data_IF_493340108353
#
_entry.id   IF_493340108353
#
_cell.length_a   1.000
_cell.length_b   1.000
_cell.length_c   1.000
_cell.angle_alpha   90.00
_cell.angle_beta   90.00
_cell.angle_gamma   90.00
#
_symmetry.space_group_name_H-M   'P 1'
#
loop_
_entity.id
_entity.type
_entity.pdbx_description
1 polymer ?
#
# COMPACT_ATOMS: atom_id res chain seq x y z
N UNK A 1 9.27 -2.31 -21.93
CA UNK A 1 8.53 -2.50 -20.83
C UNK A 1 7.28 -3.23 -21.39
N UNK A 2 7.28 -4.03 -20.97
CA UNK A 2 5.71 -5.10 -20.97
C UNK A 2 4.38 -4.22 -20.60
N UNK A 3 3.69 -3.45 -21.27
CA UNK A 3 2.32 -2.96 -20.29
C UNK A 3 1.89 -3.85 -20.20
N UNK A 4 1.73 -4.29 -18.59
CA UNK A 4 1.10 -5.70 -17.71
C UNK A 4 0.17 -4.91 -16.92
N UNK A 5 -0.48 -3.64 -17.14
CA UNK A 5 -1.78 -3.02 -17.07
C UNK A 5 -3.10 -3.39 -17.50
N UNK A 6 -3.94 -4.19 -16.78
CA UNK A 6 -5.19 -4.91 -16.79
C UNK A 6 -6.06 -3.94 -17.82
N UNK A 7 -5.94 -3.78 -19.31
CA UNK A 7 -7.21 -2.73 -19.63
C UNK A 7 -8.83 -3.44 -19.61
N UNK A 8 -9.46 -2.50 -19.28
CA UNK A 8 -10.49 -2.73 -18.64
C UNK A 8 -10.64 -3.14 -17.27
N UNK A 9 -10.16 -2.40 -16.26
CA UNK A 9 -9.71 -3.04 -14.87
C UNK A 9 -10.92 -2.03 -14.73
N UNK A 10 -11.16 -0.54 -14.44
CA UNK A 10 -11.87 -0.40 -14.31
C UNK A 10 -13.80 -0.37 -14.86
N UNK A 11 -13.81 -1.10 -15.48
CA UNK A 11 -15.32 -1.68 -15.64
C UNK A 11 -15.67 -3.29 -14.61
N UNK A 12 -14.47 -3.66 -13.96
CA UNK A 12 -14.63 -4.52 -12.82
C UNK A 12 -14.83 -3.99 -11.73
N UNK A 13 -16.18 -3.67 -11.20
CA UNK A 13 -16.23 -3.18 -10.08
C UNK A 13 -17.53 -3.68 -8.88
N UNK A 14 -17.83 -4.96 -9.13
CA UNK A 14 -18.76 -5.85 -8.58
C UNK A 14 -18.51 -5.97 -7.15
N UNK A 15 -16.89 -6.07 -6.97
CA UNK A 15 -16.27 -6.41 -5.72
C UNK A 15 -16.35 -5.12 -4.88
N UNK A 16 -16.43 -4.10 -5.23
CA UNK A 16 -15.98 -2.58 -4.80
C UNK A 16 -17.14 -2.54 -3.59
N UNK A 17 -16.44 -2.44 -2.20
CA UNK A 17 -17.85 -1.88 -1.26
C UNK A 17 -18.92 -0.46 -1.94
N UNK A 18 -18.19 0.48 -2.02
CA UNK A 18 -18.63 1.48 -2.90
C UNK A 18 -18.50 1.76 -4.33
N UNK A 19 -19.04 2.93 -5.24
CA UNK A 19 -18.92 2.95 -6.23
C UNK A 19 -17.38 3.80 -6.69
N UNK A 20 -16.93 3.76 -7.92
CA UNK A 20 -15.84 4.58 -8.27
C UNK A 20 -16.15 6.05 -8.08
N UNK A 21 -15.23 6.47 -7.74
CA UNK A 21 -14.92 8.22 -7.63
C UNK A 21 -15.27 8.59 -8.88
N UNK A 22 -16.58 9.44 -9.41
CA UNK A 22 -16.86 10.28 -10.48
C UNK A 22 -15.54 11.05 -11.43
N UNK A 23 -14.70 11.54 -10.16
CA UNK A 23 -13.23 12.01 -10.49
C UNK A 23 -11.87 11.18 -11.50
N UNK A 24 -11.49 12.18 -12.79
CA UNK A 24 -10.04 11.05 -13.24
C UNK A 24 -9.53 10.23 -12.18
N UNK A 25 -8.87 8.78 -12.58
CA UNK A 25 -7.94 8.80 -12.10
C UNK A 25 -6.52 9.73 -12.10
N UNK A 26 -5.37 9.47 -11.07
CA UNK A 26 -4.32 10.14 -11.38
C UNK A 26 -2.71 9.34 -11.96
N UNK A 27 -3.00 8.06 -10.98
CA UNK A 27 -1.42 7.17 -11.62
C UNK A 27 -2.46 5.99 -11.49
N UNK A 28 -1.54 5.02 -12.34
CA UNK A 28 -1.27 3.55 -12.08
C UNK A 28 -0.31 2.90 -11.55
N UNK A 29 -0.01 2.36 -11.55
CA UNK A 29 0.55 0.99 -10.65
C UNK A 29 0.22 -0.64 -11.11
N UNK A 30 0.96 -1.36 -11.19
CA UNK A 30 1.17 -2.68 -10.99
C UNK A 30 2.09 -3.47 -10.08
N UNK A 31 1.56 -4.27 -8.99
CA UNK A 31 2.48 -4.84 -7.66
C UNK A 31 2.72 -6.60 -8.15
N UNK A 32 3.59 -6.53 -7.85
CA UNK A 32 4.65 -7.83 -8.20
C UNK A 32 4.99 -8.57 -7.13
N UNK A 33 5.22 -9.77 -6.78
CA UNK A 33 5.64 -10.47 -5.84
C UNK A 33 5.04 -9.94 -4.77
N UNK A 34 3.96 -9.65 -3.91
CA UNK A 34 3.51 -8.97 -2.96
C UNK A 34 3.52 -9.92 -1.58
N UNK A 35 3.85 -9.40 -0.70
CA UNK A 35 3.57 -10.48 0.92
C UNK A 35 2.41 -9.61 1.46
N UNK A 36 1.98 -9.84 2.21
CA UNK A 36 0.87 -9.46 3.22
C UNK A 36 1.39 -9.78 4.41
N UNK A 37 2.20 -9.72 5.71
CA UNK A 37 2.43 -9.75 6.83
C UNK A 37 2.11 -8.72 7.52
N UNK A 38 1.37 -9.62 8.27
CA UNK A 38 0.56 -8.78 9.99
C UNK A 38 0.48 -9.48 10.90
N UNK A 39 0.65 -8.37 12.01
CA UNK A 39 0.65 -8.81 13.34
C UNK A 39 -0.51 -8.01 14.24
N UNK A 40 -1.05 -9.04 14.98
CA UNK A 40 -1.89 -8.07 15.94
C UNK A 40 -1.19 -7.44 16.83
N UNK A 41 -1.66 -6.11 17.33
CA UNK A 41 -1.10 -5.01 18.03
C UNK A 41 -1.94 -4.19 18.97
N UNK A 42 -1.73 -4.13 20.47
CA UNK A 42 -2.61 -3.25 21.44
C UNK A 42 -3.15 -2.53 20.82
N UNK A 43 -4.28 -2.01 20.22
CA UNK A 43 -5.28 -0.92 19.40
C UNK A 43 -4.40 0.75 20.83
N UNK A 44 -4.63 0.79 21.36
CA UNK A 44 -3.89 1.71 21.97
C UNK A 44 -2.42 1.75 21.84
N UNK A 45 -1.84 1.94 21.56
CA UNK A 45 -0.67 1.48 21.33
C UNK A 45 -0.49 2.20 19.74
N UNK A 46 -1.39 1.70 18.53
CA UNK A 46 -1.27 2.32 17.25
C UNK A 46 -2.39 3.52 17.53
N UNK A 47 -3.41 3.90 18.35
CA UNK A 47 -3.85 4.85 18.38
C UNK A 47 -3.52 5.84 18.73
N UNK A 48 -2.23 5.91 19.50
CA UNK A 48 -1.44 6.59 19.61
C UNK A 48 -0.55 7.36 18.92
N UNK A 49 -0.33 6.65 17.96
CA UNK A 49 0.98 6.73 16.70
C UNK A 49 -0.29 7.57 15.32
N UNK A 50 -1.24 7.80 15.25
CA UNK A 50 -2.33 8.06 13.99
C UNK A 50 -2.84 9.22 14.81
N UNK A 51 -3.14 10.23 13.42
CA UNK A 51 -4.18 11.50 13.84
C UNK A 51 -5.21 10.91 14.52
N UNK A 52 -5.48 12.60 15.28
CA UNK A 52 -6.90 12.17 16.05
C UNK A 52 -8.63 11.94 15.22
N UNK A 53 -8.17 12.64 13.84
CA UNK A 53 -9.15 12.22 12.98
C UNK A 53 -9.75 11.37 11.95
N UNK A 54 -8.62 10.42 12.22
CA UNK A 54 -8.82 8.96 11.78
C UNK A 54 -9.00 7.76 12.87
N UNK A 55 -10.46 7.88 13.07
CA UNK A 55 -10.58 6.41 13.54
C UNK A 55 -10.11 5.00 13.40
N UNK A 56 -9.68 4.42 14.45
CA UNK A 56 -9.20 3.17 14.02
C UNK A 56 -10.41 1.98 13.44
N UNK A 57 -9.90 1.19 12.67
CA UNK A 57 -11.33 -0.15 12.54
C UNK A 57 -10.27 -1.05 12.87
N UNK A 58 -11.02 -1.72 13.60
CA UNK A 58 -10.69 -3.03 14.55
C UNK A 58 -11.45 -4.68 14.01
N UNK A 59 -10.42 -5.56 13.70
CA UNK A 59 -11.28 -6.65 13.88
C UNK A 59 -11.87 -7.74 14.75
N UNK A 60 -12.48 -8.06 15.22
CA UNK A 60 -12.83 -8.26 16.28
C UNK A 60 -12.68 -7.59 17.59
N UNK A 61 -12.17 -6.60 17.24
CA UNK A 61 -11.92 -5.34 18.28
C UNK A 61 -10.14 -5.64 18.55
N UNK A 62 -9.52 -6.52 17.64
CA UNK A 62 -8.00 -6.33 17.66
C UNK A 62 -7.69 -5.10 16.43
N UNK A 63 -6.17 -4.16 17.12
CA UNK A 63 -5.54 -3.22 15.90
C UNK A 63 -4.52 -4.72 15.20
N UNK A 64 -4.10 -3.91 13.95
CA UNK A 64 -3.25 -4.58 13.49
C UNK A 64 -1.79 -3.94 12.71
N UNK A 65 -1.06 -4.16 12.37
CA UNK A 65 -0.12 -3.64 11.13
C UNK A 65 0.16 -4.12 10.45
N UNK A 66 0.22 -3.74 9.38
CA UNK A 66 1.20 -4.91 7.81
C UNK A 66 2.11 -4.02 7.83
N UNK A 67 3.06 -5.03 7.63
CA UNK A 67 4.55 -4.88 6.81
C UNK A 67 4.11 -5.47 4.89
N UNK A 68 4.35 -4.79 4.27
CA UNK A 68 4.04 -5.13 2.93
C UNK A 68 4.85 -4.69 1.80
N UNK A 69 6.04 -5.33 1.85
CA UNK A 69 7.14 -5.84 0.55
C UNK A 69 6.36 -5.56 -0.88
N UNK A 70 6.90 -5.24 -1.83
CA UNK A 70 6.37 -5.49 -3.21
C UNK A 70 7.47 -5.27 -4.11
N UNK A 71 7.22 -5.42 -5.25
CA UNK A 71 7.57 -5.04 -6.33
C UNK A 71 6.95 -3.71 -7.44
N UNK A 72 6.81 -2.87 -7.63
CA UNK A 72 5.88 -2.10 -8.46
C UNK A 72 6.31 -2.04 -9.84
N UNK A 73 5.94 -1.99 -10.90
CA UNK A 73 5.68 -1.60 -12.19
C UNK A 73 4.90 -0.72 -12.53
N UNK A 74 4.79 -0.04 -13.72
CA UNK A 74 3.81 1.03 -14.70
C UNK A 74 3.38 2.03 -13.77
N UNK A 75 4.34 2.38 -12.54
CA UNK A 75 4.33 3.48 -12.04
C UNK A 75 4.21 4.75 -12.78
N UNK A 76 2.46 5.36 -13.38
CA UNK A 76 2.98 6.50 -14.01
C UNK A 76 1.47 7.46 -14.36
N UNK A 77 1.78 9.01 -14.45
CA UNK A 77 0.71 9.81 -14.17
C UNK A 77 -0.43 9.10 -15.20
N UNK A 78 -1.46 9.58 -15.54
CA UNK A 78 -2.36 9.39 -16.26
C UNK A 78 -2.12 10.61 -17.33
N UNK A 79 -1.88 10.00 -18.95
CA UNK A 79 -1.54 10.38 -20.27
C UNK A 79 -0.21 9.97 -20.15
N UNK A 80 0.54 10.04 -19.16
CA UNK A 80 2.34 9.78 -19.27
C UNK A 80 2.46 8.10 -19.64
N UNK A 81 3.41 7.70 -20.66
CA UNK A 81 3.83 6.63 -20.42
C UNK A 81 4.96 6.42 -19.72
N UNK A 82 5.14 4.75 -19.10
CA UNK A 82 6.20 4.41 -18.33
C UNK A 82 7.19 4.87 -18.49
N UNK A 83 8.13 5.63 -17.77
CA UNK A 83 9.21 5.81 -18.00
C UNK A 83 10.59 5.17 -17.95
N UNK A 84 11.66 4.45 -18.30
CA UNK A 84 12.49 3.75 -17.96
C UNK A 84 13.24 3.86 -16.79
N UNK A 85 13.46 2.95 -15.64
CA UNK A 85 14.07 3.77 -14.64
C UNK A 85 13.25 3.66 -13.07
N UNK A 86 12.26 4.78 -13.65
CA UNK A 86 11.70 5.42 -12.74
C UNK A 86 10.41 5.06 -12.39
N UNK A 87 9.74 3.94 -13.45
CA UNK A 87 8.49 4.25 -13.33
C UNK A 87 8.29 2.23 -13.16
N UNK A 88 9.50 1.51 -12.30
CA UNK A 88 9.71 0.65 -11.74
C UNK A 88 10.39 0.27 -10.44
N UNK A 89 10.20 -0.08 -9.11
CA UNK A 89 11.01 0.19 -8.06
C UNK A 89 10.34 -0.81 -7.09
N UNK A 90 11.15 -1.35 -5.95
CA UNK A 90 10.61 -1.63 -5.03
C UNK A 90 9.95 -0.60 -3.85
N UNK A 91 9.18 -1.48 -3.11
CA UNK A 91 8.03 -0.29 -2.29
C UNK A 91 7.92 -1.21 -1.49
N UNK A 92 7.58 -0.68 0.27
CA UNK A 92 7.76 -1.42 1.45
C UNK A 92 6.78 -0.78 2.21
N UNK A 93 5.18 -0.93 2.61
CA UNK A 93 4.45 -0.23 3.19
C UNK A 93 4.27 -0.66 4.85
N UNK A 94 4.67 0.10 5.57
CA UNK A 94 3.87 -0.24 7.30
C UNK A 94 2.79 0.45 7.30
N UNK A 95 1.34 0.15 7.65
CA UNK A 95 0.24 0.40 7.65
C UNK A 95 -0.50 -0.35 8.74
N UNK A 96 -1.63 0.70 9.03
CA UNK A 96 -2.99 0.33 9.85
C UNK A 96 -4.02 0.18 9.29
N UNK A 97 -5.08 0.23 9.85
CA UNK A 97 -6.43 0.13 9.24
C UNK A 97 -7.34 1.14 9.71
N UNK A 98 -7.99 2.04 9.37
CA UNK A 98 -9.07 2.87 9.58
C UNK A 98 -10.06 3.04 9.07
N UNK A 99 -11.38 3.42 9.57
CA UNK A 99 -12.14 3.88 8.90
C UNK A 99 -12.76 4.93 9.00
N UNK A 100 -13.66 5.62 7.86
CA UNK A 100 -13.80 7.06 8.16
C UNK A 100 -15.21 7.42 6.83
N UNK A 101 -16.58 7.32 8.25
CA UNK A 101 -17.43 7.59 7.27
C UNK A 101 -18.09 6.39 6.90
N UNK A 102 -18.07 5.17 7.19
CA UNK A 102 -18.35 4.15 7.27
C UNK A 102 -17.31 2.98 5.38
N UNK A 103 -16.22 3.82 5.52
CA UNK A 103 -15.44 3.37 3.79
C UNK A 103 -13.90 3.37 4.76
N UNK A 104 -13.57 1.63 4.97
CA UNK A 104 -12.11 1.18 5.08
C UNK A 104 -11.54 1.43 4.30
N UNK A 105 -10.19 1.64 5.15
CA UNK A 105 -8.39 2.18 4.43
C UNK A 105 -7.88 1.89 5.01
N UNK A 106 -6.50 1.90 5.00
CA UNK A 106 -5.27 2.07 5.05
C UNK A 106 -4.64 3.44 5.63
N UNK A 107 -4.11 3.40 6.49
CA UNK A 107 -2.96 4.63 6.99
C UNK A 107 -1.69 4.34 6.87
N UNK A 108 -0.80 4.68 6.46
CA UNK A 108 0.59 4.83 6.21
C UNK A 108 1.17 5.15 7.38
N UNK A 109 2.01 4.58 8.14
CA UNK A 109 3.21 5.40 9.12
C UNK A 109 4.31 5.44 8.41
N UNK A 110 4.80 4.98 7.36
CA UNK A 110 6.31 4.30 6.69
C UNK A 110 5.43 3.94 4.96
N UNK A 111 6.23 4.64 4.13
CA UNK A 111 6.19 4.42 2.34
C UNK A 111 8.04 3.74 2.26
N UNK A 112 8.57 3.19 2.55
CA UNK A 112 9.89 3.06 2.51
C UNK A 112 9.74 2.89 0.59
N UNK A 113 10.94 3.43 -0.24
CA UNK A 113 11.30 3.25 -1.73
C UNK A 113 11.98 3.25 -1.96
N UNK A 114 12.39 2.66 -3.46
CA UNK A 114 14.11 2.32 -3.57
C UNK A 114 14.17 3.99 -4.78
N UNK A 115 13.27 4.79 -5.57
CA UNK A 115 13.24 5.46 -6.09
C UNK A 115 13.46 6.98 -5.54
N UNK A 116 14.30 7.35 -5.12
CA UNK A 116 14.56 8.98 -4.40
C UNK A 116 13.55 9.64 -5.09
N UNK A 117 13.32 9.78 -6.94
CA UNK A 117 12.71 10.54 -7.66
C UNK A 117 11.34 10.07 -7.01
N UNK A 118 10.74 9.09 -6.91
CA UNK A 118 9.71 9.13 -6.48
C UNK A 118 9.34 9.12 -5.22
N UNK A 119 10.27 9.21 -4.29
CA UNK A 119 10.18 9.41 -3.32
C UNK A 119 9.36 11.09 -2.99
N UNK A 120 10.67 11.98 -3.70
CA UNK A 120 10.51 12.86 -3.71
C UNK A 120 9.23 13.95 -4.63
N UNK A 121 8.74 13.33 -5.20
CA UNK A 121 7.65 13.28 -6.22
C UNK A 121 6.30 13.12 -5.25
N UNK A 122 6.47 12.11 -4.59
CA UNK A 122 5.14 11.37 -3.80
C UNK A 122 5.16 12.85 -2.34
N UNK A 123 5.66 12.99 -1.86
CA UNK A 123 6.32 13.74 -0.90
C UNK A 123 5.52 15.17 -1.13
N UNK A 124 5.82 15.47 -2.24
CA UNK A 124 5.47 16.94 -2.75
C UNK A 124 3.83 17.25 -3.19
N UNK A 125 3.23 15.71 -3.63
CA UNK A 125 2.23 15.51 -4.10
C UNK A 125 0.92 15.24 -3.01
N UNK A 126 1.02 14.37 -2.62
CA UNK A 126 0.22 13.62 -1.87
C UNK A 126 0.45 13.72 0.13
N UNK A 127 1.49 14.12 0.19
CA UNK A 127 1.88 14.27 1.87
C UNK A 127 2.22 13.14 3.06
N UNK A 128 2.63 12.00 1.97
CA UNK A 128 2.30 10.88 2.58
C UNK A 128 4.28 10.78 3.11
N UNK A 129 4.05 9.55 3.78
CA UNK A 129 5.35 9.71 4.99
C UNK A 129 6.24 8.08 3.57
N UNK A 130 6.79 8.74 2.62
CA UNK A 130 7.57 8.48 2.12
C UNK A 130 9.28 8.31 2.53
N UNK A 131 9.64 7.36 2.47
CA UNK A 131 11.17 7.07 2.71
C UNK A 131 12.42 6.74 2.05
N UNK A 132 13.28 7.09 1.80
CA UNK A 132 14.36 6.64 0.74
C UNK A 132 15.40 5.78 1.36
N UNK A 133 14.87 4.54 0.93
CA UNK A 133 15.78 3.18 1.32
C UNK A 133 16.80 2.53 0.19
N UNK A 134 17.70 1.48 0.20
CA UNK A 134 18.56 0.64 -0.73
C UNK A 134 17.34 -0.65 -0.35
N UNK A 135 16.90 -1.04 -1.90
CA UNK A 135 16.15 -2.57 -1.85
C UNK A 135 16.68 -3.41 -2.62
N UNK A 136 16.50 -4.97 -2.39
CA UNK A 136 16.73 -5.56 -3.31
C UNK A 136 15.71 -6.58 -3.21
N UNK A 137 15.33 -7.10 -4.73
CA UNK A 137 14.34 -8.00 -4.76
C UNK A 137 14.76 -9.07 -6.05
N UNK A 138 15.08 -10.02 -5.28
CA UNK A 138 15.40 -11.51 -6.19
C UNK A 138 14.37 -12.63 -6.43
N UNK A 139 13.73 -13.09 -7.60
CA UNK A 139 13.34 -14.51 -7.58
C UNK A 139 14.00 -15.72 -8.16
N UNK A 140 13.91 -16.74 -7.37
CA UNK A 140 14.52 -18.19 -7.90
C UNK A 140 13.54 -19.08 -7.95
N UNK A 141 12.44 -19.07 -8.73
CA UNK A 141 11.11 -19.50 -9.17
C UNK A 141 9.91 -19.03 -8.71
N UNK A 142 9.98 -19.50 -7.84
CA UNK A 142 8.40 -18.51 -6.60
C UNK A 142 8.66 -18.51 -5.73
N UNK A 143 10.29 -18.62 -5.22
CA UNK A 143 10.45 -18.19 -3.98
C UNK A 143 10.79 -16.29 -4.36
N UNK A 144 11.20 -15.71 -3.55
CA UNK A 144 11.14 -14.35 -3.19
C UNK A 144 12.38 -13.61 -2.38
N UNK A 145 13.45 -13.56 -2.36
CA UNK A 145 14.06 -12.78 -1.43
C UNK A 145 13.94 -11.36 -1.52
N UNK A 146 13.64 -10.49 -0.68
CA UNK A 146 13.20 -9.16 -0.36
C UNK A 146 14.21 -8.60 0.90
N UNK A 147 14.84 -7.43 0.68
CA UNK A 147 15.64 -6.62 1.66
C UNK A 147 15.31 -5.30 1.33
N UNK A 148 15.42 -4.42 2.22
CA UNK A 148 15.39 -3.36 2.25
C UNK A 148 16.07 -2.27 3.57
N UNK A 149 16.69 -1.37 3.44
CA UNK A 149 17.67 -0.84 4.85
C UNK A 149 17.12 0.91 4.28
N UNK A 150 16.37 1.64 5.01
CA UNK A 150 16.45 3.11 5.07
C UNK A 150 17.26 3.53 5.13
N UNK A 151 17.65 4.58 4.30
CA UNK A 151 18.52 5.09 4.30
C UNK A 151 18.55 6.86 4.29
N UNK A 152 17.25 6.93 4.38
CA UNK A 152 16.67 8.62 4.64
C UNK A 152 16.79 9.01 6.22
N UNK A 153 17.76 9.94 5.45
CA UNK A 153 18.52 10.82 6.91
C UNK A 153 17.19 11.58 8.16
N UNK A 154 16.01 11.61 7.55
CA UNK A 154 14.81 12.35 8.10
C UNK A 154 13.98 11.31 9.12
N UNK A 155 14.36 10.32 9.28
CA UNK A 155 13.99 9.18 9.95
C UNK A 155 14.61 8.20 10.90
N UNK A 156 14.31 7.83 11.91
CA UNK A 156 15.31 6.10 12.31
C UNK A 156 15.39 5.37 11.21
N UNK A 157 16.17 4.67 10.98
CA UNK A 157 17.00 3.10 9.95
C UNK A 157 16.13 2.21 10.39
N UNK A 158 15.40 1.57 9.14
CA UNK A 158 14.62 0.63 9.02
C UNK A 158 15.28 -0.45 8.29
N UNK A 159 15.34 -1.88 8.90
CA UNK A 159 15.49 -2.33 7.92
C UNK A 159 14.26 -4.03 7.79
N UNK A 160 14.22 -4.76 7.00
CA UNK A 160 13.85 -6.03 6.67
C UNK A 160 14.12 -6.81 5.43
N UNK A 161 13.92 -8.13 6.23
CA UNK A 161 14.75 -9.48 5.44
C UNK A 161 13.59 -9.91 5.17
N UNK A 162 13.35 -10.51 4.33
CA UNK A 162 12.21 -11.43 4.29
C UNK A 162 12.47 -12.34 2.61
N UNK A 163 11.98 -13.79 3.37
CA UNK A 163 11.89 -14.64 2.10
C UNK A 163 10.49 -15.40 1.90
N UNK A 164 9.93 -15.49 1.15
CA UNK A 164 8.52 -15.79 1.11
C UNK A 164 8.25 -16.38 -0.40
N UNK A 165 7.27 -17.42 -0.02
CA UNK A 165 6.87 -18.17 -1.61
C UNK A 165 5.39 -18.76 -1.20
N UNK A 166 4.44 -19.19 -2.13
CA UNK A 166 3.27 -19.61 -2.41
C UNK A 166 3.31 -20.64 -1.15
N UNK A 167 2.45 -20.63 0.08
CA UNK A 167 2.26 -22.22 0.53
C UNK A 167 1.10 -22.86 0.16
N UNK A 168 0.62 -22.60 -0.30
CA UNK A 168 -1.20 -23.29 -0.54
C UNK A 168 -1.55 -22.90 -2.28
N UNK A 169 -2.52 -23.00 -2.36
CA UNK A 169 -3.45 -22.86 -3.40
C UNK A 169 -3.97 -21.48 -3.42
N UNK A 170 -3.79 -20.86 -4.30
CA UNK A 170 -4.68 -19.29 -4.72
C UNK A 170 -6.52 -19.70 -4.52
N UNK A 171 -6.79 -18.49 -3.43
CA UNK A 171 -8.25 -18.08 -3.05
C UNK A 171 -8.61 -16.48 -2.69
N UNK A 172 -9.63 -16.34 -3.22
CA UNK A 172 -9.83 -14.96 -3.00
C UNK A 172 -10.67 -14.85 -1.55
N UNK A 173 -10.11 -13.88 -0.28
CA UNK A 173 -10.35 -13.55 0.95
C UNK A 173 -11.92 -13.08 1.23
N UNK A 174 -12.49 -14.53 1.65
CA UNK A 174 -14.44 -14.34 1.86
C UNK A 174 -14.51 -13.01 2.81
N UNK A 175 -15.57 -12.28 2.77
CA UNK A 175 -15.93 -11.30 3.08
C UNK A 175 -16.40 -11.43 4.64
N UNK A 176 -16.13 -10.63 5.61
CA UNK A 176 -15.87 -10.98 6.90
C UNK A 176 -15.12 -11.75 7.84
N UNK A 177 -13.91 -12.39 7.17
CA UNK A 177 -13.27 -12.97 7.58
C UNK A 177 -11.63 -12.09 7.91
N UNK A 178 -10.78 -12.36 8.33
CA UNK A 178 -9.48 -11.78 8.61
C UNK A 178 -8.76 -11.36 7.24
N UNK A 179 -8.49 -12.10 6.70
CA UNK A 179 -7.83 -11.87 5.78
C UNK A 179 -8.47 -10.47 4.14
N UNK A 180 -9.83 -11.35 4.10
CA UNK A 180 -10.78 -10.03 3.86
C UNK A 180 -10.15 -8.93 4.13
N UNK A 181 -10.58 -8.57 5.92
CA UNK A 181 -10.24 -7.59 6.30
C UNK A 181 -8.54 -6.77 6.28
N UNK A 182 -7.68 -7.39 6.26
CA UNK A 182 -6.22 -7.37 5.99
C UNK A 182 -5.96 -6.81 4.77
N UNK A 183 -6.70 -7.42 3.72
CA UNK A 183 -6.12 -7.25 2.11
C UNK A 183 -7.04 -6.15 1.59
N UNK A 184 -8.35 -6.20 1.48
CA UNK A 184 -9.55 -5.56 0.88
C UNK A 184 -9.90 -4.20 1.31
N UNK A 185 -9.01 -3.28 0.81
CA UNK A 185 -8.97 -1.77 1.22
C UNK A 185 -8.64 -1.04 0.21
N UNK A 186 -9.80 -0.16 -0.15
CA UNK A 186 -10.05 0.40 -1.42
C UNK A 186 -9.78 1.87 -1.51
N UNK A 187 -8.75 2.28 -0.17
CA UNK A 187 -8.52 3.56 -0.09
C UNK A 187 -7.77 3.77 0.92
N UNK A 188 -6.98 5.03 1.16
CA UNK A 188 -5.35 5.10 2.17
C UNK A 188 -6.25 6.68 2.68
N UNK A 189 -5.91 6.84 3.95
CA UNK A 189 -6.51 8.20 4.30
C UNK A 189 -5.21 8.87 4.76
N UNK A 190 -5.29 10.06 4.83
CA UNK A 190 -4.13 10.78 5.08
C UNK A 190 -5.02 12.29 5.92
N UNK A 191 -4.18 13.17 6.27
CA UNK A 191 -5.14 14.47 7.52
C UNK A 191 -4.35 15.60 7.14
N UNK A 192 -4.90 16.67 6.32
CA UNK A 192 -4.35 18.07 6.62
C UNK A 192 -3.71 18.98 7.28
N UNK A 193 -3.23 20.04 7.26
CA UNK A 193 -2.60 20.67 8.07
C UNK A 193 -3.73 20.75 9.53
N UNK A 194 -4.63 20.74 9.60
CA UNK A 194 -5.72 21.02 10.12
C UNK A 194 -6.59 20.00 11.23
N UNK A 195 -5.81 18.99 10.60
CA UNK A 195 -6.38 17.49 11.06
C UNK A 195 -8.06 16.78 10.24
N UNK A 196 -7.79 17.55 9.50
CA UNK A 196 -8.99 17.23 8.55
C UNK A 196 -8.42 15.96 7.58
N UNK A 197 -9.37 14.28 7.60
CA UNK A 197 -9.54 13.51 7.12
C UNK A 197 -9.69 13.15 5.55
N UNK A 198 -8.57 13.40 4.79
CA UNK A 198 -8.87 13.43 3.31
C UNK A 198 -8.38 11.71 2.83
N UNK A 199 -9.02 12.17 1.56
CA UNK A 199 -9.09 10.15 1.11
C UNK A 199 -8.37 9.81 -0.36
N UNK A 200 -7.58 9.22 -0.38
CA UNK A 200 -7.66 8.87 -2.10
C UNK A 200 -8.07 7.16 -1.99
N UNK A 201 -8.76 6.95 -3.26
CA UNK A 201 -8.93 6.11 -3.54
C UNK A 201 -8.26 5.33 -3.88
N UNK A 202 -8.52 4.00 -4.32
CA UNK A 202 -7.73 2.87 -4.81
C UNK A 202 -8.05 2.03 -5.78
N UNK A 203 -8.25 1.38 -6.83
CA UNK A 203 -8.47 0.46 -7.65
C UNK A 203 -7.97 -0.91 -7.71
N UNK A 204 -8.04 -1.40 -7.23
CA UNK A 204 -7.91 -2.66 -7.72
C UNK A 204 -8.91 -4.11 -7.70
N UNK A 205 -8.30 -5.58 -8.40
CA UNK A 205 -9.33 -6.78 -8.46
C UNK A 205 -8.99 -7.00 -7.15
N UNK A 206 -9.68 -8.34 -6.62
CA UNK A 206 -9.19 -8.66 -4.90
C UNK A 206 -8.07 -9.43 -5.44
N UNK A 207 -7.05 -9.32 -4.15
CA UNK A 207 -6.22 -10.51 -4.13
C UNK A 207 -6.46 -11.43 -3.95
#
# INVERSE_FOLDING_TARGET
>A
MQNDFPDGILNETAHRPWPLPGSPWLMTQSWHNLLFAHWPVDADKVRARIPPGLPLDLFDGQAWIGVVPFRMTNVAPRFVPALPLVSAFAELNVRTYVTVGGKPGVYFFSLDAESSMAVAAARSFLRLPYFTAEMNVRCDGTLVHYSSHRTDSSAAPADLVAQYQPAGPIYEPLPGTLDHFLTERYCLYNVDSRFRAYRLDIHHLPW
#
